data_IF_833034110866
#
_entry.id   IF_833034110866
#
_cell.length_a   1.000
_cell.length_b   1.000
_cell.length_c   1.000
_cell.angle_alpha   90.00
_cell.angle_beta   90.00
_cell.angle_gamma   90.00
#
_symmetry.space_group_name_H-M   'P 1'
#
loop_
_entity.id
_entity.type
_entity.pdbx_description
1 polymer ?
#
# COMPACT_ATOMS: atom_id res chain seq x y z
N UNK A 1 11.10 -26.24 -13.74
CA UNK A 1 11.79 -27.39 -13.09
C UNK A 1 12.80 -26.66 -11.82
N UNK A 2 13.33 -27.59 -10.79
CA UNK A 2 14.21 -27.71 -9.16
C UNK A 2 15.19 -27.21 -10.54
N UNK A 3 16.13 -28.13 -11.42
CA UNK A 3 17.20 -27.49 -12.06
C UNK A 3 17.31 -26.19 -12.25
N UNK A 4 16.44 -25.67 -12.53
CA UNK A 4 15.95 -23.99 -13.37
C UNK A 4 15.88 -23.36 -11.99
N UNK A 5 15.46 -23.32 -11.14
CA UNK A 5 15.83 -22.67 -9.53
C UNK A 5 17.01 -22.70 -9.63
N UNK A 6 17.07 -23.93 -8.80
CA UNK A 6 19.01 -24.22 -8.53
C UNK A 6 20.12 -23.30 -9.34
N UNK A 7 19.79 -23.37 -10.71
CA UNK A 7 20.91 -23.12 -11.54
C UNK A 7 20.55 -21.35 -11.10
N UNK A 8 19.59 -21.06 -11.25
CA UNK A 8 19.06 -19.59 -11.02
C UNK A 8 19.68 -19.07 -9.67
N UNK A 9 19.37 -20.19 -8.73
CA UNK A 9 19.71 -19.65 -7.29
C UNK A 9 21.79 -19.49 -7.40
N UNK A 10 22.18 -20.45 -7.75
CA UNK A 10 23.55 -20.33 -7.76
C UNK A 10 24.39 -19.59 -8.73
N UNK A 11 23.66 -18.85 -9.61
CA UNK A 11 24.50 -17.84 -10.86
C UNK A 11 24.14 -16.95 -10.01
N UNK A 12 23.13 -16.00 -9.06
CA UNK A 12 22.94 -15.19 -9.01
C UNK A 12 21.82 -14.77 -9.60
N UNK A 13 20.63 -15.19 -10.53
CA UNK A 13 19.91 -14.61 -11.56
C UNK A 13 18.63 -14.87 -10.77
N UNK A 14 18.21 -13.70 -10.55
CA UNK A 14 16.65 -13.54 -10.06
C UNK A 14 15.86 -14.45 -10.41
N UNK A 15 14.44 -14.89 -9.64
CA UNK A 15 13.41 -15.94 -9.92
C UNK A 15 12.68 -16.02 -9.72
N UNK A 16 11.36 -15.71 -10.13
CA UNK A 16 10.05 -16.62 -9.05
C UNK A 16 9.40 -17.49 -9.98
N UNK A 17 9.71 -18.47 -9.70
CA UNK A 17 8.96 -20.00 -10.08
C UNK A 17 7.36 -19.98 -9.87
N UNK A 18 6.42 -20.49 -10.99
CA UNK A 18 5.66 -20.66 -11.00
C UNK A 18 5.00 -21.73 -9.83
N UNK A 19 4.16 -21.50 -8.80
CA UNK A 19 3.71 -22.26 -7.62
C UNK A 19 2.56 -21.89 -7.33
N UNK A 20 1.52 -22.85 -7.05
CA UNK A 20 0.00 -22.71 -6.90
C UNK A 20 0.02 -24.53 -5.82
N UNK A 21 0.79 -24.74 -5.56
CA UNK A 21 0.65 -26.49 -4.60
C UNK A 21 1.58 -25.88 -3.44
N UNK A 22 1.29 -26.24 -2.26
CA UNK A 22 2.07 -26.60 -1.16
C UNK A 22 3.39 -26.98 -1.58
N UNK A 23 3.39 -28.14 -2.15
CA UNK A 23 4.76 -28.85 -2.73
C UNK A 23 5.50 -27.91 -3.10
N UNK A 24 5.31 -27.30 -4.55
CA UNK A 24 5.71 -26.41 -5.35
C UNK A 24 6.69 -25.01 -4.24
N UNK A 25 5.70 -24.87 -3.38
CA UNK A 25 6.21 -23.76 -2.75
C UNK A 25 7.27 -24.00 -2.01
N UNK A 26 7.09 -25.15 -0.78
CA UNK A 26 8.16 -26.26 -0.40
C UNK A 26 9.66 -26.15 -0.83
N UNK A 27 9.51 -26.46 -2.18
CA UNK A 27 10.66 -26.66 -2.90
C UNK A 27 11.69 -25.38 -3.57
N UNK A 28 10.49 -24.05 -3.47
CA UNK A 28 10.90 -23.18 -4.12
C UNK A 28 11.41 -22.06 -2.47
N UNK A 29 10.86 -22.63 -1.47
CA UNK A 29 11.55 -22.65 0.25
C UNK A 29 12.86 -23.22 -0.07
N UNK A 30 13.21 -24.40 -0.16
CA UNK A 30 14.17 -24.97 -0.05
C UNK A 30 15.89 -24.80 -0.94
N UNK A 31 14.94 -23.63 -1.71
CA UNK A 31 16.34 -22.97 -2.47
C UNK A 31 16.16 -21.37 -1.56
N UNK A 32 15.82 -21.08 -0.70
CA UNK A 32 16.13 -19.73 -0.12
C UNK A 32 14.89 -18.51 -0.18
N UNK A 33 13.89 -19.30 -1.42
CA UNK A 33 13.40 -18.01 -2.07
C UNK A 33 12.13 -17.69 -1.11
N UNK A 34 11.71 -16.58 -1.07
CA UNK A 34 10.38 -15.56 -0.76
C UNK A 34 9.22 -15.33 -1.40
N UNK A 35 9.49 -15.14 -2.46
CA UNK A 35 8.39 -14.90 -3.67
C UNK A 35 8.34 -16.01 -4.92
N UNK A 36 7.19 -16.25 -4.91
CA UNK A 36 6.91 -17.18 -5.77
C UNK A 36 5.81 -16.58 -6.94
N UNK A 37 6.03 -16.82 -7.88
CA UNK A 37 4.44 -16.72 -8.73
C UNK A 37 3.49 -17.52 -8.66
N UNK A 38 2.26 -16.72 -8.86
CA UNK A 38 0.74 -17.81 -8.27
C UNK A 38 0.48 -17.51 -9.99
N UNK A 39 0.31 -18.56 -10.74
CA UNK A 39 -0.61 -18.72 -11.96
C UNK A 39 -0.98 -20.10 -12.66
N UNK A 40 -2.59 -20.03 -13.23
CA UNK A 40 -3.04 -18.73 -13.30
C UNK A 40 -3.74 -18.53 -12.06
N UNK A 41 -4.16 -17.22 -11.82
CA UNK A 41 -4.24 -17.36 -10.33
C UNK A 41 -5.84 -17.15 -10.24
N UNK A 42 -7.10 -16.60 -11.04
CA UNK A 42 -7.88 -16.84 -10.95
C UNK A 42 -8.48 -18.33 -11.48
N UNK A 43 -7.56 -19.51 -11.75
CA UNK A 43 -7.95 -20.76 -11.86
C UNK A 43 -7.73 -21.40 -10.71
N UNK A 44 -7.05 -20.95 -10.00
CA UNK A 44 -6.48 -21.50 -9.07
C UNK A 44 -7.06 -20.78 -7.78
N UNK A 45 -7.75 -20.29 -7.96
CA UNK A 45 -8.86 -20.04 -6.69
C UNK A 45 -8.89 -18.28 -6.32
N UNK A 46 -7.63 -17.88 -6.91
CA UNK A 46 -7.03 -16.32 -6.86
C UNK A 46 -6.26 -15.90 -5.24
N UNK A 47 -7.43 -14.94 -4.59
CA UNK A 47 -6.86 -14.43 -3.81
C UNK A 47 -6.91 -14.85 -2.45
N UNK A 48 -8.49 -16.49 -2.46
CA UNK A 48 -8.10 -16.88 -1.28
C UNK A 48 -7.32 -18.43 -1.45
N UNK A 49 -7.04 -18.60 -2.18
CA UNK A 49 -6.33 -19.75 -2.03
C UNK A 49 -4.66 -19.12 -1.40
N UNK A 50 -4.30 -18.26 -2.32
CA UNK A 50 -3.14 -17.67 -1.51
C UNK A 50 -3.39 -16.87 -0.16
N UNK A 51 -4.56 -16.55 0.17
CA UNK A 51 -4.68 -16.40 1.73
C UNK A 51 -4.72 -17.45 2.67
N UNK A 52 -4.97 -18.79 1.98
CA UNK A 52 -4.85 -19.80 2.43
C UNK A 52 -4.04 -20.73 2.91
N UNK A 53 -2.96 -20.40 1.86
CA UNK A 53 -1.50 -20.57 1.47
C UNK A 53 -0.16 -20.18 2.43
N UNK A 54 -0.60 -18.16 2.50
CA UNK A 54 -0.29 -17.92 2.93
C UNK A 54 0.04 -18.31 4.60
N UNK A 55 -1.09 -19.29 5.19
CA UNK A 55 -1.17 -19.45 6.57
C UNK A 55 0.08 -20.43 7.09
N UNK A 56 0.06 -21.56 6.26
CA UNK A 56 1.77 -22.65 6.62
C UNK A 56 2.63 -21.86 5.77
N UNK A 57 2.55 -21.14 4.49
CA UNK A 57 3.98 -20.54 4.40
C UNK A 57 4.02 -18.82 4.92
N UNK A 58 3.82 -18.35 6.08
CA UNK A 58 4.33 -17.24 5.83
C UNK A 58 5.01 -16.29 6.00
N UNK A 59 6.24 -17.02 5.81
CA UNK A 59 7.89 -16.29 4.91
C UNK A 59 7.12 -15.66 3.74
N UNK A 60 6.23 -17.04 2.76
CA UNK A 60 5.91 -16.54 1.46
C UNK A 60 5.16 -15.23 0.90
N UNK A 61 5.75 -14.94 0.06
CA UNK A 61 4.84 -13.96 -0.87
C UNK A 61 4.74 -14.25 -2.29
N UNK A 62 3.21 -13.83 -2.87
CA UNK A 62 2.90 -14.12 -3.70
C UNK A 62 3.16 -12.87 -4.76
N UNK A 63 3.02 -13.75 -6.29
CA UNK A 63 2.88 -12.75 -7.39
C UNK A 63 1.69 -13.35 -8.49
N UNK A 64 0.45 -12.92 -8.06
CA UNK A 64 -0.73 -13.67 -8.80
C UNK A 64 -0.21 -12.84 -10.02
N UNK A 65 -0.67 -13.89 -11.40
CA UNK A 65 -0.64 -13.18 -12.44
C UNK A 65 -1.92 -14.13 -13.17
N UNK A 66 -2.65 -13.57 -14.08
CA UNK A 66 -3.76 -14.03 -14.81
C UNK A 66 -5.35 -14.25 -13.70
N UNK A 67 -6.06 -13.58 -14.73
CA UNK A 67 -7.52 -12.70 -14.55
C UNK A 67 -6.81 -11.82 -13.46
N UNK A 68 -5.73 -11.01 -12.71
CA UNK A 68 -5.91 -10.01 -12.44
C UNK A 68 -6.00 -8.57 -13.57
N UNK A 69 -6.86 -7.94 -13.15
CA UNK A 69 -7.27 -6.81 -13.69
C UNK A 69 -7.67 -5.42 -12.80
N UNK A 70 -7.67 -3.80 -13.69
CA UNK A 70 -8.10 -2.73 -13.16
C UNK A 70 -8.96 -2.81 -11.86
N UNK A 71 -10.25 -3.54 -11.81
CA UNK A 71 -11.02 -3.72 -10.80
C UNK A 71 -10.70 -4.33 -9.70
N UNK A 72 -9.80 -5.51 -9.74
CA UNK A 72 -9.64 -6.81 -9.00
C UNK A 72 -7.95 -6.47 -8.27
N UNK A 73 -7.28 -5.38 -8.89
CA UNK A 73 -6.16 -4.96 -8.25
C UNK A 73 -6.12 -5.10 -7.35
N UNK A 74 -6.83 -3.39 -6.83
CA UNK A 74 -7.00 -3.10 -5.42
C UNK A 74 -6.96 -3.86 -4.16
N UNK A 75 -7.79 -5.35 -4.41
CA UNK A 75 -8.52 -6.16 -3.47
C UNK A 75 -7.27 -7.03 -3.34
N UNK A 76 -6.26 -7.33 -4.58
CA UNK A 76 -5.01 -8.18 -4.42
C UNK A 76 -3.90 -7.43 -3.86
N UNK A 77 -3.60 -5.77 -4.29
CA UNK A 77 -2.48 -5.17 -3.77
C UNK A 77 -2.63 -5.06 -2.15
N UNK A 78 -3.93 -5.11 -1.27
CA UNK A 78 -4.55 -4.75 -0.35
C UNK A 78 -3.84 -6.50 0.80
N UNK A 79 -3.59 -7.18 0.08
CA UNK A 79 -3.52 -8.38 0.97
C UNK A 79 -2.18 -8.27 1.15
N UNK A 80 -1.55 -8.58 2.75
CA UNK A 80 -0.47 -8.95 3.39
C UNK A 80 0.79 -9.47 2.58
N UNK A 81 0.49 -10.69 2.29
CA UNK A 81 0.64 -11.73 1.12
C UNK A 81 1.27 -11.75 -0.23
N UNK A 82 0.80 -10.38 -0.62
CA UNK A 82 0.79 -10.16 -1.95
C UNK A 82 2.29 -9.07 -2.13
N UNK A 83 3.34 -9.42 -2.83
CA UNK A 83 4.54 -8.95 -3.58
C UNK A 83 4.36 -7.84 -4.13
N UNK A 84 3.79 -8.43 -5.24
CA UNK A 84 3.44 -7.50 -6.96
C UNK A 84 2.05 -8.22 -7.64
N UNK A 85 1.66 -7.90 -8.50
CA UNK A 85 1.07 -8.49 -9.48
C UNK A 85 1.33 -8.12 -10.93
N UNK A 86 1.02 -9.64 -11.29
CA UNK A 86 1.36 -9.16 -12.73
C UNK A 86 0.14 -8.96 -13.99
N UNK A 87 -0.25 -8.71 -14.93
CA UNK A 87 -1.63 -8.56 -15.79
C UNK A 87 -1.12 -7.77 -17.21
N UNK A 88 -2.17 -8.40 -18.32
CA UNK A 88 -2.18 -8.62 -19.69
C UNK A 88 -2.76 -7.67 -19.81
N UNK A 89 -3.62 -6.80 -19.29
CA UNK A 89 -4.73 -6.18 -19.90
C UNK A 89 -4.06 -4.45 -19.48
N UNK A 90 -2.58 -4.16 -19.03
CA UNK A 90 -1.86 -2.86 -19.46
C UNK A 90 -1.69 -3.28 -20.53
N UNK A 91 -1.23 -4.14 -21.41
CA UNK A 91 -0.48 -3.85 -22.77
C UNK A 91 -0.75 -5.29 -23.29
N UNK A 92 -1.83 -4.78 -24.14
CA UNK A 92 -2.68 -6.01 -25.08
C UNK A 92 -1.77 -5.81 -26.60
N UNK A 93 -1.90 -7.77 -26.96
CA UNK A 93 -1.27 -7.44 -28.55
C UNK A 93 -2.16 -7.10 -29.23
N UNK A 94 -3.19 -6.40 -29.14
CA UNK A 94 -4.60 -5.57 -29.77
C UNK A 94 -3.62 -4.37 -29.80
N UNK A 95 -3.76 -3.92 -28.88
CA UNK A 95 -3.20 -1.89 -28.65
C UNK A 95 -1.69 -2.03 -29.04
N UNK A 96 -0.73 -2.95 -28.94
CA UNK A 96 0.49 -3.02 -29.55
C UNK A 96 0.33 -2.94 -30.81
N UNK A 97 -0.76 -3.46 -31.68
CA UNK A 97 -0.27 -3.78 -33.03
C UNK A 97 -1.19 -2.60 -33.58
N UNK A 98 -2.23 -1.88 -32.97
CA UNK A 98 -3.12 -0.80 -33.34
C UNK A 98 -1.99 0.18 -32.80
N UNK A 99 -0.81 0.70 -32.48
CA UNK A 99 0.10 1.55 -31.68
C UNK A 99 -0.70 2.44 -30.72
N UNK A 100 -1.70 1.80 -30.10
CA UNK A 100 -2.17 2.49 -28.52
C UNK A 100 -1.33 3.03 -27.59
N UNK A 101 -0.27 3.41 -27.76
CA UNK A 101 0.82 3.91 -26.41
C UNK A 101 0.19 4.61 -25.43
N UNK A 102 -0.80 5.57 -26.20
CA UNK A 102 -1.04 6.55 -25.06
C UNK A 102 -2.43 5.72 -24.27
N UNK A 103 -3.00 4.88 -24.27
CA UNK A 103 -3.89 4.23 -23.79
C UNK A 103 -3.01 3.24 -23.09
N UNK A 104 -1.96 2.31 -23.54
CA UNK A 104 -0.93 1.34 -22.65
C UNK A 104 -0.53 2.37 -21.47
N UNK A 105 -0.02 3.72 -21.65
CA UNK A 105 0.56 4.63 -20.48
C UNK A 105 -0.74 5.22 -19.57
N UNK A 106 -1.80 5.17 -19.99
CA UNK A 106 -2.89 6.09 -19.00
C UNK A 106 -2.97 4.37 -18.24
N UNK A 107 -3.11 2.67 -18.53
CA UNK A 107 -3.43 2.04 -18.07
C UNK A 107 -2.91 1.67 -17.03
N UNK A 108 -1.38 2.06 -17.30
CA UNK A 108 -0.26 1.62 -16.52
C UNK A 108 -0.18 2.61 -15.41
N UNK A 109 -0.75 4.04 -15.55
CA UNK A 109 -0.99 4.93 -14.77
C UNK A 109 -1.98 4.63 -13.91
N UNK A 110 -3.06 4.51 -14.14
CA UNK A 110 -4.30 4.05 -13.68
C UNK A 110 -3.98 3.05 -12.56
N UNK A 111 -3.74 1.64 -13.07
CA UNK A 111 -2.78 0.45 -12.29
C UNK A 111 -2.24 1.20 -10.95
N UNK A 112 -0.74 1.97 -11.47
CA UNK A 112 0.18 2.21 -10.57
C UNK A 112 -0.33 3.32 -9.14
N UNK A 113 -1.33 4.00 -9.06
CA UNK A 113 -2.29 5.00 -9.22
C UNK A 113 -3.20 3.90 -8.10
N UNK A 114 -3.89 3.03 -8.39
CA UNK A 114 -4.52 2.17 -7.77
C UNK A 114 -3.79 1.04 -6.57
N UNK A 115 -2.47 0.67 -7.49
CA UNK A 115 -1.39 0.39 -6.40
C UNK A 115 -0.84 0.95 -4.83
N UNK A 116 -0.42 2.25 -5.02
CA UNK A 116 -0.36 3.27 -4.07
C UNK A 116 -1.62 3.48 -3.18
N UNK A 117 -2.78 3.51 -3.70
CA UNK A 117 -3.68 3.89 -2.95
C UNK A 117 -4.32 4.93 -2.09
N UNK A 118 -3.37 5.98 -2.91
CA UNK A 118 -3.35 7.73 -2.42
C UNK A 118 -4.98 7.93 -1.86
N UNK A 119 -5.34 8.13 -0.64
CA UNK A 119 -6.85 8.93 -0.32
C UNK A 119 -6.50 9.85 0.42
N UNK A 120 -6.96 10.82 0.77
CA UNK A 120 -6.84 11.63 2.24
C UNK A 120 -7.31 10.91 3.19
N UNK A 121 -6.69 10.44 4.13
CA UNK A 121 -6.90 10.07 5.65
C UNK A 121 -8.35 11.28 6.07
N UNK A 122 -7.08 12.21 6.84
CA UNK A 122 -7.81 13.18 7.61
C UNK A 122 -7.42 14.04 7.26
N UNK A 123 -7.73 15.72 7.75
CA UNK A 123 -7.16 17.39 8.06
C UNK A 123 -7.20 17.00 9.25
N UNK A 124 -5.74 17.53 10.12
CA UNK A 124 -5.42 17.55 11.39
C UNK A 124 -5.39 19.26 11.43
N UNK A 125 -5.83 19.71 12.54
CA UNK A 125 -6.26 21.28 12.76
C UNK A 125 -5.55 21.13 14.22
N UNK A 126 -3.98 22.15 14.28
CA UNK A 126 -3.69 22.76 15.59
C UNK A 126 -4.32 23.46 16.43
N UNK A 127 -4.59 23.37 17.76
CA UNK A 127 -5.06 23.98 18.40
C UNK A 127 -3.51 24.29 19.93
N UNK A 128 -4.45 25.20 20.43
CA UNK A 128 -3.16 25.30 21.50
C UNK A 128 -3.34 24.37 22.76
N UNK A 129 -4.52 23.94 23.37
CA UNK A 129 -4.74 23.53 24.20
C UNK A 129 -5.84 22.23 23.84
N UNK A 130 -5.66 21.02 25.17
CA UNK A 130 -6.60 20.06 24.86
C UNK A 130 -8.29 20.72 24.94
N UNK A 131 -8.72 22.00 25.77
CA UNK A 131 -9.93 22.60 25.95
C UNK A 131 -10.23 22.89 24.46
N UNK A 132 -9.35 23.73 23.72
CA UNK A 132 -9.20 24.00 22.74
C UNK A 132 -9.87 23.43 21.65
N UNK A 133 -9.10 22.20 21.52
CA UNK A 133 -9.43 20.73 20.35
C UNK A 133 -10.84 20.17 20.86
N UNK A 134 -11.42 20.34 21.80
CA UNK A 134 -12.12 19.33 22.28
C UNK A 134 -13.52 20.93 22.28
N UNK A 135 -13.16 22.21 22.29
CA UNK A 135 -14.38 23.07 21.68
C UNK A 135 -14.83 22.82 20.20
N UNK A 136 -13.54 22.99 18.98
CA UNK A 136 -13.73 22.74 17.89
C UNK A 136 -14.61 21.41 17.81
N UNK A 137 -14.03 20.36 18.16
CA UNK A 137 -15.13 19.24 18.16
C UNK A 137 -16.27 18.94 18.07
N UNK A 138 -16.35 19.59 19.64
CA UNK A 138 -17.80 20.23 20.24
C UNK A 138 -19.08 20.93 19.44
N UNK A 139 -18.02 21.85 18.45
CA UNK A 139 -18.99 22.31 17.39
C UNK A 139 -19.41 21.88 16.24
N UNK A 140 -18.40 21.21 15.63
CA UNK A 140 -18.32 20.33 14.84
C UNK A 140 -19.42 19.20 14.84
N UNK A 141 -19.56 18.68 15.94
CA UNK A 141 -20.74 17.86 16.40
C UNK A 141 -21.92 17.96 16.62
N UNK A 142 -22.29 19.67 17.07
CA UNK A 142 -23.46 20.02 17.22
C UNK A 142 -23.90 20.73 16.00
N UNK A 143 -22.79 20.91 15.05
CA UNK A 143 -23.49 21.57 13.77
C UNK A 143 -23.84 20.56 12.98
N UNK A 144 -23.05 19.37 12.63
CA UNK A 144 -22.74 18.52 11.68
C UNK A 144 -23.29 17.08 11.99
N UNK A 145 -23.66 16.60 13.70
CA UNK A 145 -23.66 15.31 14.08
C UNK A 145 -22.60 14.50 14.20
N UNK A 146 -20.96 15.49 14.21
CA UNK A 146 -19.91 14.07 14.38
C UNK A 146 -20.10 13.46 15.20
N UNK A 147 -19.53 12.50 15.24
CA UNK A 147 -19.16 11.48 16.79
C UNK A 147 -17.15 12.11 17.26
N UNK A 148 -17.15 12.40 18.20
CA UNK A 148 -16.17 12.49 18.92
C UNK A 148 -15.77 11.41 19.45
N UNK A 149 -13.99 11.07 19.47
CA UNK A 149 -13.01 10.24 19.55
C UNK A 149 -12.09 10.73 20.68
N UNK A 150 -12.38 10.57 21.46
CA UNK A 150 -10.79 11.62 22.72
C UNK A 150 -9.73 10.53 22.43
N UNK A 151 -8.28 11.08 21.91
CA UNK A 151 -7.32 10.46 22.15
C UNK A 151 -6.23 11.14 22.67
N UNK A 152 -4.53 10.73 22.71
CA UNK A 152 -3.64 11.08 23.67
C UNK A 152 -3.44 12.31 22.94
N UNK A 153 -2.69 12.48 22.21
CA UNK A 153 -2.31 13.87 21.28
C UNK A 153 -3.63 14.65 21.07
N UNK A 154 -4.85 14.42 20.48
CA UNK A 154 -4.87 15.04 19.73
C UNK A 154 -6.76 14.46 19.78
N UNK A 155 -7.80 14.78 19.37
CA UNK A 155 -9.61 14.57 19.36
C UNK A 155 -9.96 14.41 18.05
N UNK A 156 -10.71 13.53 17.50
CA UNK A 156 -11.59 13.37 16.96
C UNK A 156 -12.80 13.70 16.81
N UNK A 157 -13.27 14.43 15.40
CA UNK A 157 -15.05 15.16 14.86
C UNK A 157 -14.91 14.15 13.31
N UNK A 158 -15.60 12.68 13.84
CA UNK A 158 -15.80 11.61 13.23
C UNK A 158 -14.34 11.40 12.32
N UNK A 159 -14.29 10.83 11.55
CA UNK A 159 -12.77 10.29 11.28
C UNK A 159 -11.76 10.98 10.21
N UNK A 160 -12.48 12.29 9.75
CA UNK A 160 -11.89 13.08 8.70
C UNK A 160 -11.05 14.63 9.51
N UNK A 161 -11.54 14.99 10.81
CA UNK A 161 -10.90 15.58 10.97
C UNK A 161 -10.48 15.49 12.57
N UNK A 162 -8.82 15.48 12.60
CA UNK A 162 -7.80 15.37 13.85
C UNK A 162 -8.16 16.91 14.57
N UNK A 163 -8.13 17.30 15.42
CA UNK A 163 -8.00 18.36 16.14
C UNK A 163 -6.88 18.07 17.31
N UNK A 164 -5.32 18.83 16.97
CA UNK A 164 -4.59 18.50 18.01
C UNK A 164 -4.50 19.22 18.97
N UNK A 165 -4.31 18.35 20.40
CA UNK A 165 -4.41 18.85 21.67
C UNK A 165 -3.12 20.20 22.17
N UNK A 166 -2.16 20.01 21.12
CA UNK A 166 -1.28 21.09 21.45
C UNK A 166 -0.69 21.52 19.75
N UNK A 167 0.13 22.50 19.67
CA UNK A 167 0.72 23.06 18.38
C UNK A 167 1.88 21.75 17.91
N UNK A 168 1.66 21.03 16.83
CA UNK A 168 2.49 20.00 15.88
C UNK A 168 2.97 20.72 14.72
N UNK A 169 3.23 19.58 14.34
CA UNK A 169 4.17 20.17 12.49
C UNK A 169 2.73 20.71 11.75
N UNK A 170 3.58 21.75 11.42
CA UNK A 170 2.60 22.78 10.27
C UNK A 170 2.07 24.02 11.03
N UNK A 171 1.91 25.05 10.37
CA UNK A 171 1.76 26.33 11.14
C UNK A 171 0.12 26.37 11.55
N UNK A 172 -0.77 25.74 10.47
CA UNK A 172 -1.89 25.77 10.58
C UNK A 172 -2.84 23.84 10.75
N UNK A 173 -1.94 23.17 10.66
CA UNK A 173 -2.28 21.56 10.91
C UNK A 173 -1.26 20.82 9.93
N UNK A 174 -1.69 19.70 9.42
CA UNK A 174 -1.33 18.78 8.30
C UNK A 174 -2.47 18.09 7.49
N UNK A 175 -2.30 17.59 6.64
CA UNK A 175 -3.18 16.86 5.73
C UNK A 175 -2.94 15.16 5.83
N UNK A 176 -3.11 14.50 6.13
CA UNK A 176 -3.05 12.54 6.15
C UNK A 176 -3.54 12.18 4.40
N UNK A 177 -2.40 11.57 4.34
CA UNK A 177 -3.13 10.77 3.30
C UNK A 177 -2.65 9.03 3.89
N UNK A 178 -3.52 7.93 3.75
CA UNK A 178 -3.23 6.49 3.64
C UNK A 178 -2.58 6.21 2.05
N UNK A 179 -1.88 4.95 2.39
CA UNK A 179 -1.47 4.36 1.33
C UNK A 179 -1.69 2.89 1.76
N UNK A 180 -1.88 2.32 0.68
CA UNK A 180 -1.68 0.59 0.76
C UNK A 180 0.13 -0.18 0.86
N UNK A 181 0.88 0.92 0.93
CA UNK A 181 2.19 0.88 1.62
C UNK A 181 2.93 1.67 2.00
N UNK A 182 3.78 2.33 2.94
CA UNK A 182 4.12 3.31 3.04
C UNK A 182 5.38 3.16 2.23
N UNK A 183 6.27 1.84 2.27
CA UNK A 183 7.49 1.80 1.17
C UNK A 183 7.45 1.84 0.19
N UNK A 184 6.30 1.32 -0.53
CA UNK A 184 6.05 2.12 -1.91
C UNK A 184 5.81 3.38 -2.12
N UNK A 185 5.01 3.85 -1.30
CA UNK A 185 4.46 5.39 -1.70
C UNK A 185 6.05 6.21 -1.01
N UNK A 186 6.98 5.76 -0.44
CA UNK A 186 8.03 6.44 0.26
C UNK A 186 9.15 6.63 -1.49
N UNK A 187 8.98 5.72 -2.31
CA UNK A 187 9.84 5.13 -3.57
C UNK A 187 9.21 6.02 -4.70
N UNK A 188 7.93 6.24 -4.65
CA UNK A 188 7.47 6.95 -5.67
C UNK A 188 6.91 8.38 -5.73
N UNK A 189 7.38 9.05 -4.11
CA UNK A 189 7.29 10.32 -3.67
C UNK A 189 8.66 11.06 -3.98
N UNK A 190 9.47 9.77 -3.63
CA UNK A 190 11.21 10.08 -3.99
C UNK A 190 10.96 10.47 -5.38
N UNK A 191 10.91 9.77 -6.25
CA UNK A 191 10.93 10.12 -8.08
C UNK A 191 10.19 12.00 -8.14
N UNK A 192 9.31 12.59 -7.08
CA UNK A 192 8.86 13.22 -7.31
C UNK A 192 9.36 14.46 -6.57
N UNK A 193 10.38 14.13 -6.14
CA UNK A 193 11.21 14.99 -5.18
C UNK A 193 10.67 15.02 -3.56
N UNK A 194 10.10 14.37 -2.82
CA UNK A 194 9.59 14.39 -2.17
C UNK A 194 10.45 13.20 -0.64
N UNK A 195 10.83 13.30 0.11
CA UNK A 195 10.95 12.76 1.19
C UNK A 195 10.65 12.18 2.35
N UNK A 196 10.55 11.32 3.16
CA UNK A 196 9.97 11.10 4.32
C UNK A 196 11.19 12.05 5.12
N UNK A 197 10.06 11.68 6.49
CA UNK A 197 10.95 12.69 7.74
C UNK A 197 10.98 11.15 9.07
N UNK A 198 12.07 10.72 8.31
CA UNK A 198 12.17 9.45 9.35
C UNK A 198 12.00 9.73 11.17
N UNK A 199 12.53 11.39 11.31
CA UNK A 199 12.64 11.49 12.75
C UNK A 199 10.69 11.58 13.40
N UNK A 200 9.98 11.24 12.38
CA UNK A 200 8.56 11.25 12.45
C UNK A 200 7.79 9.73 12.78
N UNK A 201 8.75 8.91 11.98
CA UNK A 201 8.15 7.91 11.83
C UNK A 201 7.48 7.27 13.24
N UNK A 202 6.33 6.81 12.69
CA UNK A 202 5.57 5.67 14.02
C UNK A 202 5.40 4.73 13.55
N UNK A 203 5.73 3.37 14.38
CA UNK A 203 5.53 1.99 14.40
C UNK A 203 4.80 1.07 15.33
N UNK A 204 4.17 0.23 14.51
CA UNK A 204 3.81 -0.88 15.26
C UNK A 204 4.24 -1.92 15.07
N UNK A 205 5.06 -2.54 15.99
CA UNK A 205 6.16 -3.33 15.92
C UNK A 205 7.09 -3.09 15.22
N UNK A 206 7.71 -3.98 14.15
CA UNK A 206 8.45 -3.74 12.56
C UNK A 206 7.86 -2.32 11.63
N UNK A 207 6.62 -2.68 11.80
CA UNK A 207 5.73 -1.63 10.50
C UNK A 207 5.92 -0.40 10.92
N UNK A 208 6.41 0.33 9.47
CA UNK A 208 5.81 1.34 10.21
C UNK A 208 4.27 1.95 9.42
N UNK A 209 3.56 2.71 10.33
CA UNK A 209 2.53 3.18 10.30
C UNK A 209 2.00 4.04 9.53
N UNK A 210 3.43 5.29 9.83
CA UNK A 210 2.75 6.98 9.69
C UNK A 210 4.34 7.93 9.73
N UNK A 211 4.33 8.24 9.03
CA UNK A 211 5.20 9.26 8.70
C UNK A 211 5.32 10.62 8.37
N UNK A 212 6.23 11.48 8.18
CA UNK A 212 5.61 12.85 8.08
C UNK A 212 7.09 13.08 6.20
N UNK A 213 6.42 13.95 5.54
CA UNK A 213 7.09 14.40 4.78
C UNK A 213 8.11 15.42 4.92
N UNK A 214 9.59 15.62 4.79
CA UNK A 214 10.32 16.75 5.07
C UNK A 214 9.91 18.60 3.92
N UNK A 215 9.36 18.13 2.55
CA UNK A 215 8.70 19.26 2.38
C UNK A 215 7.70 19.63 3.32
N UNK A 216 7.23 20.68 2.94
CA UNK A 216 6.01 21.59 3.07
C UNK A 216 4.79 21.72 2.09
N UNK A 217 4.25 20.65 1.86
CA UNK A 217 3.03 20.90 0.88
C UNK A 217 1.73 21.28 1.43
N UNK A 218 1.40 22.25 2.23
CA UNK A 218 1.02 22.27 2.98
C UNK A 218 0.87 21.46 4.36
N UNK A 219 2.46 20.60 4.66
CA UNK A 219 1.97 19.77 5.28
C UNK A 219 1.48 18.77 5.21
N UNK A 220 1.44 17.60 4.09
CA UNK A 220 0.95 16.49 4.10
C UNK A 220 1.68 15.31 4.79
N UNK A 221 1.49 14.10 5.38
CA UNK A 221 1.51 13.26 5.81
C UNK A 221 0.69 11.96 5.41
N UNK A 222 1.97 11.06 5.09
CA UNK A 222 1.25 9.40 4.56
C UNK A 222 1.53 8.53 5.54
#
# INVERSE_FOLDING_TARGET
>A
SDEVVAWCVENGVAITPGCVTPTEIMAAMSHGLKVVKFFPANVYGGLSAMKALSGPFGSMKFIPTGGVNGQNLGEYIAAPFIHAVGGSWLCSKGDIAAHAFDKITRLCQEARQAVLGFEVAHIGINTASDEASMDVCQGLKDAFGFEIKTGNSSNFASSAVEVMKSMYLGQNGHIAVKTNSIARAAVELEKHGFQLDESTAKYNGEKMIAVYLKQEIGRAHV
#
